data_IF_668067423638
#
_entry.id   IF_668067423638
#
_cell.length_a   1.000
_cell.length_b   1.000
_cell.length_c   1.000
_cell.angle_alpha   90.00
_cell.angle_beta   90.00
_cell.angle_gamma   90.00
#
_symmetry.space_group_name_H-M   'P 1'
#
loop_
_entity.id
_entity.type
_entity.pdbx_description
1 polymer ?
#
# COMPACT_ATOMS: atom_id res chain seq x y z
N UNK A 1 16.96 20.09 9.22
CA UNK A 1 17.89 18.93 10.20
C UNK A 1 19.48 19.60 9.75
N UNK A 2 20.17 18.67 9.98
CA UNK A 2 21.58 19.36 10.44
C UNK A 2 22.94 18.19 9.21
N UNK A 3 23.69 19.22 8.32
CA UNK A 3 24.69 18.17 7.55
C UNK A 3 25.73 18.01 7.95
N UNK A 4 25.89 16.41 7.59
CA UNK A 4 26.82 15.41 8.20
C UNK A 4 28.09 16.02 8.26
N UNK A 5 28.19 17.12 7.10
CA UNK A 5 29.77 17.06 7.07
C UNK A 5 30.70 18.36 7.64
N UNK A 6 29.28 19.60 7.67
CA UNK A 6 30.00 20.85 8.41
C UNK A 6 29.08 21.12 9.39
N UNK A 7 28.19 20.23 9.72
CA UNK A 7 27.22 20.32 11.14
C UNK A 7 26.51 21.18 11.10
N UNK A 8 26.22 22.42 9.74
CA UNK A 8 25.08 23.18 9.85
C UNK A 8 24.20 23.27 9.49
N UNK A 9 22.78 23.67 10.05
CA UNK A 9 21.62 23.56 10.16
C UNK A 9 21.00 23.87 8.23
N UNK A 10 20.41 22.98 7.78
CA UNK A 10 19.94 22.97 6.18
C UNK A 10 18.54 22.79 6.18
N UNK A 11 17.89 23.32 5.06
CA UNK A 11 16.62 22.92 4.57
C UNK A 11 16.52 21.74 4.30
N UNK A 12 15.29 20.73 5.44
CA UNK A 12 15.00 19.21 4.55
C UNK A 12 15.30 18.61 3.45
N UNK A 13 14.58 19.81 2.59
CA UNK A 13 14.45 19.16 1.03
C UNK A 13 15.53 19.92 0.36
N UNK A 14 16.42 20.13 1.17
CA UNK A 14 18.05 20.55 0.18
C UNK A 14 18.55 19.32 -0.53
N UNK A 15 18.99 19.15 -1.41
CA UNK A 15 19.57 17.68 -1.92
C UNK A 15 21.53 18.21 -1.85
N UNK A 16 21.81 19.29 -2.19
CA UNK A 16 22.87 19.79 -1.80
C UNK A 16 23.07 20.86 -0.36
N UNK A 17 24.32 20.48 -0.13
CA UNK A 17 24.42 21.60 1.21
C UNK A 17 25.05 22.93 1.07
N UNK A 18 24.53 24.14 1.06
CA UNK A 18 25.23 24.92 0.26
C UNK A 18 26.69 25.98 0.97
N UNK A 19 26.74 25.13 2.08
CA UNK A 19 27.67 26.24 3.16
C UNK A 19 29.11 24.95 2.47
N UNK A 20 28.79 23.96 2.25
CA UNK A 20 30.13 23.12 1.68
C UNK A 20 29.96 22.17 1.10
N UNK A 21 28.95 22.60 -0.08
CA UNK A 21 28.93 21.60 -1.45
C UNK A 21 28.56 20.11 -1.57
N UNK A 22 28.56 19.15 -0.22
CA UNK A 22 28.28 17.93 -0.51
C UNK A 22 26.68 17.50 -0.29
N UNK A 23 26.28 16.61 -1.44
CA UNK A 23 25.11 15.73 -1.61
C UNK A 23 24.54 15.79 -0.37
N UNK A 24 23.19 16.48 0.17
CA UNK A 24 22.49 15.92 1.07
C UNK A 24 21.82 14.69 0.85
N UNK A 25 21.76 13.74 1.47
CA UNK A 25 20.86 12.73 1.39
C UNK A 25 19.78 12.55 1.95
N UNK A 26 19.04 14.39 1.83
CA UNK A 26 17.79 14.31 2.46
C UNK A 26 16.74 14.67 1.53
N UNK A 27 16.86 12.74 0.52
CA UNK A 27 15.31 12.93 0.12
C UNK A 27 15.08 12.07 1.36
N UNK A 28 13.63 13.01 1.80
CA UNK A 28 12.74 12.35 3.07
C UNK A 28 12.64 10.92 2.46
N UNK A 29 13.24 9.91 3.49
CA UNK A 29 13.30 8.63 2.78
C UNK A 29 11.83 8.46 2.84
N UNK A 30 10.52 8.31 2.38
CA UNK A 30 9.26 7.83 2.32
C UNK A 30 9.45 6.52 2.78
N UNK A 31 9.46 6.71 4.51
CA UNK A 31 9.40 5.87 4.76
C UNK A 31 8.21 4.56 4.34
N UNK A 32 8.93 3.74 3.58
CA UNK A 32 8.15 2.64 2.51
C UNK A 32 8.47 1.45 2.80
N UNK A 33 7.93 1.17 4.01
CA UNK A 33 8.43 0.49 4.96
C UNK A 33 6.93 -0.54 4.74
N UNK A 34 6.37 -0.94 3.06
CA UNK A 34 5.99 -1.68 2.79
C UNK A 34 5.43 -3.05 3.58
N UNK A 35 5.05 -3.10 5.00
CA UNK A 35 4.75 -4.20 5.61
C UNK A 35 3.39 -4.99 5.17
N UNK A 36 3.28 -6.69 5.84
CA UNK A 36 2.50 -7.34 5.61
C UNK A 36 0.62 -6.43 6.01
N UNK A 37 1.28 -5.36 7.27
CA UNK A 37 -0.49 -5.19 8.19
C UNK A 37 -0.82 -4.69 7.22
N UNK A 38 -0.51 -3.38 5.74
CA UNK A 38 -0.82 -3.02 4.88
C UNK A 38 -2.10 -3.92 4.27
N UNK A 39 -1.22 -4.76 3.93
CA UNK A 39 -2.08 -5.95 2.68
C UNK A 39 -3.19 -6.55 3.61
N UNK A 40 -3.49 -6.59 5.19
CA UNK A 40 -4.35 -7.25 5.97
C UNK A 40 -5.84 -6.01 5.97
N UNK A 41 -4.85 -4.85 6.40
CA UNK A 41 -5.88 -3.63 6.40
C UNK A 41 -7.03 -3.62 4.67
N UNK A 42 -6.32 -3.96 3.94
CA UNK A 42 -7.00 -3.86 2.78
C UNK A 42 -7.91 -5.07 2.70
N UNK A 43 -7.34 -6.40 2.99
CA UNK A 43 -8.36 -7.12 2.98
C UNK A 43 -9.83 -7.22 3.67
N UNK A 44 -9.31 -6.39 5.20
CA UNK A 44 -10.49 -6.42 5.94
C UNK A 44 -11.65 -5.15 5.21
N UNK A 45 -11.23 -4.06 4.69
CA UNK A 45 -11.97 -3.46 4.66
C UNK A 45 -11.70 -2.88 3.02
N UNK A 46 -12.05 -3.40 1.49
CA UNK A 46 -11.71 -3.81 0.56
C UNK A 46 -11.40 -2.02 -0.36
N UNK A 47 -12.73 -1.54 0.15
CA UNK A 47 -12.54 -0.01 -0.12
C UNK A 47 -11.63 0.82 0.43
N UNK A 48 -11.26 0.80 1.27
CA UNK A 48 -10.20 1.89 1.94
C UNK A 48 -8.62 1.04 1.04
N UNK A 49 -8.72 0.10 1.02
CA UNK A 49 -7.72 -0.80 0.46
C UNK A 49 -7.26 0.12 -1.14
N UNK A 50 -8.38 0.31 -1.90
CA UNK A 50 -8.52 1.03 -3.14
C UNK A 50 -8.14 2.36 -3.12
N UNK A 51 -8.97 2.79 -2.09
CA UNK A 51 -8.46 4.19 -1.81
C UNK A 51 -7.30 4.86 -1.73
N UNK A 52 -6.40 3.80 -0.63
CA UNK A 52 -5.07 4.01 -0.07
C UNK A 52 -3.93 4.00 -1.33
N UNK A 53 -4.77 2.44 -2.18
CA UNK A 53 -3.96 2.05 -3.51
C UNK A 53 -3.44 3.58 -4.60
N UNK A 54 -5.05 4.66 -4.49
CA UNK A 54 -5.08 5.18 -5.71
C UNK A 54 -4.64 6.22 -4.99
N UNK A 55 -4.08 6.93 -3.86
CA UNK A 55 -3.82 8.16 -2.64
C UNK A 55 -2.41 7.96 -2.93
N UNK A 56 -1.85 6.77 -2.54
CA UNK A 56 0.09 6.11 -2.46
C UNK A 56 0.59 5.74 -3.85
N UNK A 57 -0.05 6.01 -5.01
CA UNK A 57 0.05 5.33 -6.19
C UNK A 57 1.58 6.23 -6.50
N UNK A 58 1.62 7.84 -6.24
CA UNK A 58 3.02 7.94 -6.71
C UNK A 58 3.62 8.78 -5.62
N UNK A 59 3.43 8.84 -4.19
CA UNK A 59 3.89 8.70 -3.16
C UNK A 59 4.63 7.61 -2.72
N UNK A 60 4.61 6.40 -2.46
CA UNK A 60 4.55 4.79 -1.46
C UNK A 60 4.16 3.98 -2.46
N UNK A 61 4.96 3.83 -3.53
CA UNK A 61 5.00 3.04 -4.47
C UNK A 61 5.32 1.00 -4.09
N UNK A 62 5.54 0.70 -2.75
CA UNK A 62 5.35 -0.27 -2.24
C UNK A 62 4.63 -0.83 -1.67
N UNK A 63 3.78 0.68 -0.22
CA UNK A 63 2.97 0.70 0.23
C UNK A 63 1.84 0.06 -0.19
N UNK A 64 1.51 1.28 -1.72
CA UNK A 64 0.28 1.49 -2.06
C UNK A 64 0.27 -0.42 -2.81
N UNK A 65 1.35 -0.92 -3.33
CA UNK A 65 0.92 -2.42 -3.73
C UNK A 65 0.44 -3.36 -3.09
N UNK A 66 1.42 -2.77 -1.98
CA UNK A 66 0.96 -4.19 -0.53
C UNK A 66 -0.74 -3.98 -0.44
N UNK A 67 -1.63 -2.80 0.34
CA UNK A 67 -2.57 -2.87 0.34
C UNK A 67 -3.88 -3.03 -0.76
N UNK A 68 -3.39 -2.58 -2.33
CA UNK A 68 -3.97 -2.67 -3.32
C UNK A 68 -4.16 -4.68 -3.62
N UNK A 69 -3.02 -5.62 -3.74
CA UNK A 69 -3.18 -7.01 -3.47
C UNK A 69 -4.07 -7.09 -2.13
N UNK A 70 -3.83 -6.79 -1.45
CA UNK A 70 -4.72 -7.44 -0.01
C UNK A 70 -6.51 -6.60 -0.20
N UNK A 71 -6.88 -6.14 -1.12
CA UNK A 71 -8.12 -5.46 -1.30
C UNK A 71 -8.21 -6.27 -3.00
N UNK A 72 -7.36 -6.81 -3.47
CA UNK A 72 -7.91 -7.47 -4.74
C UNK A 72 -8.48 -9.15 -3.96
N UNK A 73 -7.26 -9.14 -3.17
CA UNK A 73 -7.30 -10.95 -2.99
C UNK A 73 -8.80 -11.06 -1.97
N UNK A 74 -9.54 -10.19 -0.94
CA UNK A 74 -10.73 -10.15 -0.46
C UNK A 74 -11.96 -10.15 -1.43
N UNK A 75 -11.56 -9.37 -2.37
CA UNK A 75 -12.74 -9.60 -3.17
C UNK A 75 -12.84 -10.78 -4.22
N UNK A 76 -11.99 -11.60 -4.45
CA UNK A 76 -12.08 -12.52 -5.39
C UNK A 76 -12.29 -13.39 -4.59
N UNK A 77 -11.74 -13.54 -2.85
CA UNK A 77 -12.46 -14.89 -2.27
C UNK A 77 -13.69 -14.55 -1.75
N UNK A 78 -14.43 -13.09 -1.90
CA UNK A 78 -16.40 -13.46 -1.77
C UNK A 78 -16.69 -13.65 -2.72
N UNK A 79 -15.92 -13.23 -4.11
CA UNK A 79 -16.82 -13.62 -5.49
C UNK A 79 -16.81 -15.10 -5.54
N UNK A 80 -15.68 -15.90 -5.43
CA UNK A 80 -15.55 -17.30 -5.62
C UNK A 80 -16.45 -18.38 -4.65
N UNK A 81 -16.72 -17.30 -3.32
CA UNK A 81 -17.37 -18.16 -2.32
C UNK A 81 -19.03 -17.75 -2.36
N UNK A 82 -19.17 -16.73 -2.81
CA UNK A 82 -20.62 -16.60 -3.60
C UNK A 82 -21.16 -17.31 -5.02
N UNK A 83 -19.89 -17.59 -5.67
CA UNK A 83 -20.45 -18.75 -6.71
C UNK A 83 -20.71 -19.89 -6.25
N UNK A 84 -19.54 -20.15 -5.21
CA UNK A 84 -19.84 -21.53 -4.45
C UNK A 84 -21.17 -22.01 -4.37
N UNK A 85 -21.71 -21.31 -3.38
CA UNK A 85 -22.92 -20.93 -2.71
C UNK A 85 -24.19 -21.33 -3.38
N UNK A 86 -23.71 -20.40 -4.94
CA UNK A 86 -25.19 -20.24 -5.38
C UNK A 86 -25.14 -21.52 -6.18
N UNK A 87 -23.72 -22.47 -6.94
CA UNK A 87 -24.11 -23.41 -7.54
C UNK A 87 -24.53 -24.90 -6.56
N UNK A 88 -24.33 -24.88 -5.40
CA UNK A 88 -24.52 -25.71 -4.64
C UNK A 88 -26.01 -25.56 -4.55
N UNK A 89 -26.61 -24.37 -3.35
CA UNK A 89 -27.89 -24.28 -3.78
C UNK A 89 -28.99 -24.27 -4.96
N UNK A 90 -28.62 -23.98 -6.05
CA UNK A 90 -28.95 -24.54 -7.15
C UNK A 90 -29.31 -25.91 -7.83
N UNK A 91 -27.99 -26.68 -7.33
CA UNK A 91 -27.75 -28.08 -7.16
C UNK A 91 -28.91 -28.72 -6.28
N UNK A 92 -28.64 -28.58 -5.17
CA UNK A 92 -29.36 -28.99 -4.52
C UNK A 92 -31.29 -28.93 -4.45
N UNK A 93 -31.35 -27.50 -5.09
CA UNK A 93 -32.29 -27.54 -5.65
C UNK A 93 -33.17 -28.09 -6.84
N UNK A 94 -32.16 -29.11 -7.48
CA UNK A 94 -32.60 -30.08 -8.66
C UNK A 94 -32.24 -31.00 -8.31
N UNK A 95 -31.72 -31.71 -6.97
CA UNK A 95 -31.68 -32.85 -6.67
C UNK A 95 -33.08 -33.25 -5.75
N UNK A 96 -34.06 -32.16 -5.20
CA UNK A 96 -34.93 -32.13 -4.58
C UNK A 96 -36.47 -32.10 -5.08
N UNK A 97 -36.55 -32.34 -6.45
CA UNK A 97 -37.20 -32.78 -7.36
C UNK A 97 -37.17 -34.06 -8.28
#
# INVERSE_FOLDING_TARGET
MFCKNCGQEIDDKAHICIHCGVATNSNPALVDNGGFGWGVLGCCIPIVGLVLFLVWKDSKPKTAKAAGIGALVSVSVIILFYVLIFVIGAAGAMSSY
#
